data_IF_423424435189
#
_entry.id   IF_423424435189
#
_cell.length_a   1.000
_cell.length_b   1.000
_cell.length_c   1.000
_cell.angle_alpha   90.00
_cell.angle_beta   90.00
_cell.angle_gamma   90.00
#
_symmetry.space_group_name_H-M   'P 1'
#
loop_
_entity.id
_entity.type
_entity.pdbx_description
1 polymer ?
#
# COMPACT_ATOMS: atom_id res chain seq x y z
N UNK A 1 1.83 19.02 -1.74
CA UNK A 1 1.18 19.34 -2.23
C UNK A 1 -0.37 19.79 -2.04
N UNK A 2 -1.13 21.08 -2.17
CA UNK A 2 -2.53 20.95 -1.90
C UNK A 2 -3.38 21.12 -3.12
N UNK A 3 -4.38 20.45 -3.03
CA UNK A 3 -5.74 20.57 -3.67
C UNK A 3 -6.22 21.97 -4.20
N UNK A 4 -6.45 23.11 -5.38
CA UNK A 4 -6.04 23.98 -5.82
C UNK A 4 -7.58 24.59 -5.68
N UNK A 5 -8.76 23.43 -5.71
CA UNK A 5 -9.99 23.86 -5.51
C UNK A 5 -10.77 22.25 -4.80
N UNK A 6 -11.53 22.41 -3.92
CA UNK A 6 -12.35 21.22 -3.63
C UNK A 6 -11.95 20.80 -2.22
N UNK A 7 -12.38 19.65 -0.99
CA UNK A 7 -12.34 19.57 0.01
C UNK A 7 -11.71 17.75 -0.32
N UNK A 8 -10.67 17.52 0.71
CA UNK A 8 -10.72 16.44 0.75
C UNK A 8 -11.17 16.11 2.49
N UNK A 9 -11.98 14.96 2.82
CA UNK A 9 -12.32 14.18 3.71
C UNK A 9 -11.66 13.33 4.00
N UNK A 10 -11.25 12.76 5.11
CA UNK A 10 -10.47 11.65 5.93
C UNK A 10 -11.12 11.52 7.16
N UNK A 11 -12.12 10.96 7.83
CA UNK A 11 -12.85 10.36 9.15
C UNK A 11 -13.56 12.03 9.10
N UNK A 12 -13.64 12.79 8.64
CA UNK A 12 -14.32 14.34 8.63
C UNK A 12 -13.00 14.96 8.85
N UNK A 13 -12.07 14.58 8.71
CA UNK A 13 -11.08 15.86 9.12
C UNK A 13 -10.42 16.07 7.31
N UNK A 14 -10.63 17.44 7.45
CA UNK A 14 -10.02 18.12 6.55
C UNK A 14 -8.78 18.02 6.45
N UNK A 15 -7.64 17.37 4.99
CA UNK A 15 -6.58 17.26 4.49
C UNK A 15 -6.07 19.02 4.28
N UNK A 16 -4.85 19.09 4.93
CA UNK A 16 -4.70 20.28 4.66
C UNK A 16 -4.96 21.38 5.16
N UNK A 17 -5.54 21.31 5.98
CA UNK A 17 -6.66 22.58 7.16
C UNK A 17 -6.63 21.58 8.36
N UNK A 18 -7.04 20.75 8.70
CA UNK A 18 -7.33 20.32 10.21
C UNK A 18 -5.81 18.96 10.25
N UNK A 19 -5.78 18.59 9.76
CA UNK A 19 -4.47 18.05 9.35
C UNK A 19 -4.12 17.69 8.20
N UNK A 20 -2.74 17.68 7.92
CA UNK A 20 -1.23 17.16 7.19
C UNK A 20 -1.89 16.22 6.52
N UNK A 21 -1.34 14.97 7.45
CA UNK A 21 -1.41 13.56 6.88
C UNK A 21 -2.33 12.95 7.93
N UNK A 22 -3.10 12.31 7.68
CA UNK A 22 -4.58 11.90 8.32
C UNK A 22 -3.68 10.47 9.03
N UNK A 23 -3.91 10.35 10.60
CA UNK A 23 -3.51 8.85 10.84
C UNK A 23 -4.24 7.54 10.47
N UNK A 24 -3.52 6.33 10.44
CA UNK A 24 -4.17 5.58 10.50
C UNK A 24 -4.08 4.98 8.49
N UNK A 25 -3.59 5.38 7.88
CA UNK A 25 -3.75 5.23 6.50
C UNK A 25 -2.39 4.46 6.48
N UNK A 26 -2.13 3.04 5.51
CA UNK A 26 -1.11 2.68 4.55
C UNK A 26 -1.15 3.36 2.92
N UNK A 27 -0.07 3.46 2.36
CA UNK A 27 0.13 3.90 1.38
C UNK A 27 1.08 3.27 0.39
N UNK A 28 0.56 2.78 -0.61
CA UNK A 28 1.68 2.97 -1.87
C UNK A 28 1.91 3.75 -2.95
N UNK A 29 2.70 5.02 -3.11
CA UNK A 29 2.58 5.68 -4.01
C UNK A 29 3.88 5.79 -4.60
N UNK A 30 3.68 5.29 -5.91
CA UNK A 30 5.10 5.08 -6.41
C UNK A 30 6.20 4.34 -6.35
N UNK A 31 7.11 3.99 -6.17
CA UNK A 31 8.66 2.93 -5.88
C UNK A 31 9.02 3.23 -4.93
N UNK A 32 8.43 2.35 -3.58
CA UNK A 32 8.82 2.26 -1.80
C UNK A 32 10.27 2.68 -2.08
N UNK A 33 11.24 3.72 -0.88
CA UNK A 33 12.55 3.33 -0.95
C UNK A 33 13.23 2.92 -0.03
N UNK A 34 13.35 1.63 -0.14
CA UNK A 34 13.69 0.82 0.94
C UNK A 34 15.29 0.72 0.55
N UNK A 35 15.84 0.27 2.04
CA UNK A 35 17.18 0.59 1.90
C UNK A 35 18.10 -0.63 1.30
N UNK A 36 18.72 -0.64 -0.05
CA UNK A 36 19.13 -1.97 -0.83
C UNK A 36 19.92 -3.10 0.13
N UNK A 37 20.53 -2.73 0.87
CA UNK A 37 21.76 -3.37 1.55
C UNK A 37 21.01 -4.29 2.81
N UNK A 38 19.94 -4.07 3.10
CA UNK A 38 19.52 -4.77 4.23
C UNK A 38 18.41 -5.71 3.65
N UNK A 39 17.93 -6.96 4.18
CA UNK A 39 16.71 -7.32 4.08
C UNK A 39 15.66 -6.73 4.14
N UNK A 40 14.30 -7.44 3.65
CA UNK A 40 13.44 -6.78 3.66
C UNK A 40 12.77 -6.81 5.57
N UNK A 41 12.55 -7.22 5.99
CA UNK A 41 12.41 -7.86 7.31
C UNK A 41 13.26 -6.81 7.88
N UNK A 42 14.39 -6.57 8.06
CA UNK A 42 15.08 -5.15 8.70
C UNK A 42 15.06 -3.88 7.82
N UNK A 43 14.63 -3.57 6.44
CA UNK A 43 13.52 -2.11 6.27
C UNK A 43 12.26 -1.97 6.92
N UNK A 44 11.45 -3.34 7.63
CA UNK A 44 9.94 -3.25 7.93
C UNK A 44 10.44 -3.02 9.42
N UNK A 45 11.50 -3.33 10.09
CA UNK A 45 11.49 -3.38 11.55
C UNK A 45 11.81 -2.06 11.85
N UNK A 46 12.77 -1.85 11.14
CA UNK A 46 13.31 0.14 10.94
C UNK A 46 12.34 1.24 11.05
N UNK A 47 11.04 0.69 10.28
CA UNK A 47 9.64 1.64 10.32
C UNK A 47 9.14 1.41 11.63
N UNK A 48 9.20 0.12 12.10
CA UNK A 48 8.08 0.08 13.02
C UNK A 48 9.14 0.11 14.35
N UNK A 49 10.76 0.25 14.38
CA UNK A 49 11.62 0.88 15.73
C UNK A 49 10.64 2.41 15.58
N UNK A 50 11.02 3.17 14.87
CA UNK A 50 11.07 4.86 14.20
C UNK A 50 9.23 4.70 14.87
N UNK A 51 8.53 4.55 14.36
CA UNK A 51 6.96 4.83 14.86
C UNK A 51 6.51 4.06 16.11
N UNK A 52 7.08 3.07 16.81
CA UNK A 52 7.66 2.15 17.62
C UNK A 52 6.01 2.01 18.00
N UNK A 53 4.69 1.85 17.19
CA UNK A 53 3.35 1.00 17.17
C UNK A 53 3.21 0.01 17.12
N UNK A 54 4.26 -0.91 16.97
CA UNK A 54 4.26 -2.43 16.21
C UNK A 54 5.50 -3.06 16.33
N UNK A 55 5.33 -4.22 17.22
CA UNK A 55 6.01 -5.07 17.30
C UNK A 55 6.90 -6.06 16.16
N UNK A 56 7.72 -6.75 16.65
CA UNK A 56 8.60 -7.44 15.95
C UNK A 56 7.64 -8.90 14.93
N UNK A 57 6.33 -9.45 15.54
CA UNK A 57 5.67 -9.84 15.56
C UNK A 57 4.62 -9.98 14.07
N UNK A 58 4.50 -8.18 14.67
CA UNK A 58 3.42 -7.77 13.38
C UNK A 58 4.34 -7.26 12.36
N UNK A 59 5.57 -7.05 12.18
CA UNK A 59 6.76 -7.51 10.83
C UNK A 59 6.29 -8.65 10.17
N UNK A 60 6.71 -9.69 10.62
CA UNK A 60 7.06 -10.80 10.13
C UNK A 60 5.30 -11.23 9.70
N UNK A 61 4.44 -11.62 10.35
CA UNK A 61 2.70 -11.38 9.75
C UNK A 61 2.74 -10.71 8.73
N UNK A 62 2.91 -9.36 8.63
CA UNK A 62 2.96 -8.59 7.09
C UNK A 62 3.87 -9.12 5.83
N UNK A 63 4.98 -9.52 6.01
CA UNK A 63 5.97 -10.33 4.78
C UNK A 63 5.31 -11.88 4.57
N UNK A 64 4.76 -12.46 5.71
CA UNK A 64 3.59 -13.37 5.24
C UNK A 64 2.64 -13.61 4.62
N UNK A 65 1.75 -12.49 4.95
CA UNK A 65 0.96 -11.89 4.46
C UNK A 65 1.36 -11.93 2.55
N UNK A 66 2.31 -10.84 2.62
CA UNK A 66 3.05 -10.96 0.89
C UNK A 66 3.22 -11.46 0.48
N UNK A 67 3.49 -13.33 1.11
CA UNK A 67 4.04 -13.90 0.42
C UNK A 67 5.56 -13.70 0.56
N UNK A 68 6.06 -12.82 1.27
CA UNK A 68 7.45 -12.54 1.52
C UNK A 68 7.91 -13.65 2.88
N UNK A 69 9.09 -14.19 2.68
CA UNK A 69 10.03 -14.72 3.76
C UNK A 69 10.71 -13.83 4.96
N UNK A 70 9.95 -13.66 5.85
CA UNK A 70 10.50 -13.23 6.77
C UNK A 70 12.12 -13.49 7.71
N UNK A 71 11.99 -14.31 7.36
CA UNK A 71 14.16 -15.03 7.70
C UNK A 71 14.78 -15.00 6.23
N UNK A 72 14.42 -14.72 5.40
CA UNK A 72 15.20 -15.00 3.93
C UNK A 72 16.39 -13.21 4.72
N UNK A 73 17.52 -13.73 4.28
CA UNK A 73 18.83 -13.05 4.31
C UNK A 73 18.87 -12.25 3.26
N UNK A 74 18.32 -12.62 2.10
CA UNK A 74 18.08 -11.62 0.78
C UNK A 74 18.11 -10.11 1.16
N UNK A 75 19.16 -9.54 0.55
CA UNK A 75 18.85 -7.74 0.41
C UNK A 75 18.05 -7.69 -0.70
N UNK A 76 17.26 -6.31 -0.05
CA UNK A 76 15.97 -5.70 -1.02
C UNK A 76 16.77 -5.31 -2.47
N UNK A 77 17.90 -4.69 -2.26
CA UNK A 77 18.76 -4.60 -3.76
C UNK A 77 19.06 -5.44 -4.64
N UNK A 78 18.45 -6.47 -4.01
CA UNK A 78 18.74 -7.82 -4.95
C UNK A 78 16.95 -8.53 -5.25
N UNK A 79 16.12 -7.35 -4.64
CA UNK A 79 14.99 -8.20 -4.85
C UNK A 79 14.32 -7.85 -6.39
N UNK A 80 13.36 -8.80 -7.02
CA UNK A 80 12.58 -8.54 -8.21
C UNK A 80 11.61 -7.44 -8.35
N UNK A 81 11.49 -6.69 -9.27
CA UNK A 81 10.04 -5.41 -9.33
C UNK A 81 8.47 -6.48 -8.02
N UNK A 82 8.45 -7.59 -8.44
CA UNK A 82 7.09 -8.27 -7.88
C UNK A 82 7.76 -8.24 -6.38
N UNK A 83 8.50 -8.46 -5.97
CA UNK A 83 9.38 -8.56 -4.40
C UNK A 83 9.10 -6.92 -4.12
N UNK A 84 9.40 -6.34 -4.38
CA UNK A 84 9.89 -4.83 -3.97
C UNK A 84 8.56 -4.46 -3.88
N UNK A 85 7.18 -4.80 -5.18
CA UNK A 85 6.03 -4.39 -4.53
C UNK A 85 5.24 -4.97 -3.69
N UNK A 86 5.60 -6.21 -3.24
CA UNK A 86 5.03 -6.73 -2.23
C UNK A 86 5.86 -6.33 -0.78
N UNK A 87 6.59 -6.07 -0.67
CA UNK A 87 7.33 -5.17 0.19
C UNK A 87 6.80 -3.85 0.45
N UNK A 88 5.97 -3.14 -0.59
CA UNK A 88 5.73 -1.88 0.00
C UNK A 88 4.24 -2.06 0.54
N UNK A 89 3.88 -3.16 0.00
CA UNK A 89 2.38 -3.50 0.90
C UNK A 89 2.77 -4.03 2.07
N UNK A 90 3.45 -4.82 1.83
CA UNK A 90 3.87 -5.75 3.70
C UNK A 90 4.02 -4.14 4.83
N UNK A 91 4.94 -2.97 4.39
CA UNK A 91 5.00 -1.92 4.65
C UNK A 91 3.31 -0.85 4.88
N UNK A 92 2.58 -1.22 3.83
CA UNK A 92 1.33 -0.37 4.05
C UNK A 92 0.75 -1.02 4.67
N UNK A 93 0.27 -1.96 4.78
CA UNK A 93 -0.51 -2.30 6.30
C UNK A 93 0.17 -3.32 7.63
N UNK A 94 1.54 -2.87 7.45
CA UNK A 94 2.29 -2.88 8.88
C UNK A 94 1.42 -2.66 10.35
N UNK A 95 0.77 -1.33 10.33
CA UNK A 95 0.18 -0.53 11.39
C UNK A 95 -0.74 -1.04 11.33
N UNK A 96 -1.60 -1.93 10.82
CA UNK A 96 -3.38 -2.52 10.46
C UNK A 96 -3.97 -0.79 10.40
N UNK A 97 -3.77 0.02 9.29
CA UNK A 97 -4.87 0.85 8.70
C UNK A 97 -5.99 0.72 7.98
N UNK A 98 -6.87 1.18 8.54
CA UNK A 98 -8.34 1.07 7.99
C UNK A 98 -8.68 1.33 6.14
N UNK A 99 -7.68 2.65 5.95
CA UNK A 99 -7.74 2.98 4.61
C UNK A 99 -6.11 3.01 4.17
N UNK A 100 -5.97 2.00 2.93
CA UNK A 100 -5.20 1.89 1.65
C UNK A 100 -5.12 2.82 0.56
N UNK A 101 -3.97 3.43 0.24
CA UNK A 101 -4.08 3.96 -0.83
C UNK A 101 -3.00 3.38 -1.70
N UNK A 102 -3.44 3.07 -2.70
CA UNK A 102 -2.32 2.01 -3.69
C UNK A 102 -2.22 2.97 -5.13
N UNK A 103 -1.47 3.14 -5.40
CA UNK A 103 -1.01 3.88 -6.85
C UNK A 103 -0.23 2.72 -7.78
N UNK A 104 -0.89 2.11 -8.88
CA UNK A 104 -0.72 0.95 -9.61
C UNK A 104 0.01 -0.45 -9.19
N UNK A 105 -0.52 -0.37 -7.56
CA UNK A 105 0.09 -1.99 -7.24
C UNK A 105 0.40 -3.68 -8.32
N UNK A 106 -0.18 -3.00 -8.87
CA UNK A 106 0.02 -5.02 -10.22
C UNK A 106 1.33 -4.32 -10.80
N UNK A 107 1.96 -3.33 -11.11
CA UNK A 107 2.60 -2.68 -11.82
C UNK A 107 3.95 -3.56 -12.07
N UNK A 108 4.64 -3.97 -12.71
CA UNK A 108 5.37 -4.93 -13.39
C UNK A 108 5.36 -6.28 -12.07
N UNK A 109 4.52 -6.87 -12.02
CA UNK A 109 4.12 -8.29 -11.82
C UNK A 109 3.68 -8.53 -12.59
N UNK A 110 3.93 -10.18 -13.03
CA UNK A 110 3.70 -11.33 -13.86
C UNK A 110 2.39 -11.44 -13.28
N UNK A 111 1.57 -12.59 -14.45
CA UNK A 111 0.76 -12.77 -14.19
C UNK A 111 0.09 -13.44 -12.81
N UNK A 112 1.15 -14.60 -12.75
CA UNK A 112 0.75 -15.20 -10.78
C UNK A 112 0.90 -14.10 -9.84
N UNK A 113 1.53 -12.93 -10.00
CA UNK A 113 2.04 -11.70 -9.05
C UNK A 113 0.70 -10.91 -8.95
N UNK A 114 0.34 -10.29 -10.52
CA UNK A 114 -1.33 -10.14 -10.87
C UNK A 114 -2.75 -10.56 -9.65
N UNK A 115 -2.74 -12.02 -9.77
CA UNK A 115 -3.58 -13.24 -9.25
C UNK A 115 -3.65 -13.11 -7.41
N UNK A 116 -2.20 -13.12 -7.69
CA UNK A 116 -1.89 -13.14 -5.76
C UNK A 116 -2.21 -11.74 -5.46
N UNK A 117 -1.79 -10.47 -5.84
CA UNK A 117 -1.88 -9.38 -5.85
C UNK A 117 -3.72 -8.68 -5.29
N UNK A 118 -4.11 -9.51 -6.27
CA UNK A 118 -5.69 -9.14 -6.10
C UNK A 118 -6.50 -9.98 -4.83
N UNK A 119 -6.21 -11.19 -5.13
CA UNK A 119 -6.61 -12.00 -3.80
C UNK A 119 -6.32 -11.67 -2.75
N UNK A 120 -4.73 -10.70 -2.56
CA UNK A 120 -4.49 -10.46 -1.26
C UNK A 120 -5.51 -8.75 -1.09
N UNK A 121 -5.74 -7.97 -2.26
CA UNK A 121 -6.67 -7.22 -1.82
C UNK A 121 -8.33 -7.67 -1.43
N UNK A 122 -8.34 -8.42 -2.53
CA UNK A 122 -10.05 -8.75 -1.68
C UNK A 122 -9.81 -9.39 -0.62
N UNK A 123 -9.25 -10.23 0.04
CA UNK A 123 -9.10 -10.40 1.74
C UNK A 123 -9.17 -9.12 2.33
N UNK A 124 -8.36 -8.18 1.99
CA UNK A 124 -7.86 -7.30 2.91
C UNK A 124 -9.26 -6.12 3.01
N UNK A 125 -9.88 -6.16 1.66
CA UNK A 125 -11.59 -5.29 2.03
C UNK A 125 -12.61 -6.16 2.73
N UNK A 126 -12.21 -7.75 2.49
CA UNK A 126 -13.58 -8.59 3.06
C UNK A 126 -12.73 -8.32 4.78
N UNK A 127 -12.06 -8.04 5.43
CA UNK A 127 -11.65 -7.62 6.52
C UNK A 127 -12.24 -6.39 7.19
N UNK A 128 -12.64 -5.53 6.37
CA UNK A 128 -13.52 -3.89 6.23
C UNK A 128 -12.76 -3.17 5.79
N UNK A 129 -11.21 -3.51 5.73
CA UNK A 129 -10.40 -2.28 5.09
C UNK A 129 -11.02 -1.46 4.04
N UNK A 130 -11.22 -0.39 4.12
CA UNK A 130 -11.15 0.37 2.84
C UNK A 130 -10.11 1.03 1.80
N UNK A 131 -10.02 0.49 0.83
CA UNK A 131 -9.10 0.28 -0.19
C UNK A 131 -9.17 1.31 -1.47
N UNK A 132 -8.23 2.77 -1.37
CA UNK A 132 -8.24 3.67 -2.76
C UNK A 132 -7.20 3.27 -3.32
N UNK A 133 -7.69 2.90 -4.75
CA UNK A 133 -6.62 2.20 -5.95
C UNK A 133 -6.59 2.75 -7.12
N UNK A 134 -5.43 3.92 -7.38
CA UNK A 134 -5.76 3.99 -8.36
C UNK A 134 -4.52 3.08 -9.47
N UNK A 135 -5.56 2.75 -10.73
CA UNK A 135 -5.05 2.22 -11.79
C UNK A 135 -5.58 2.25 -13.15
N UNK A 136 -4.74 1.85 -13.78
CA UNK A 136 -5.59 1.85 -15.58
C UNK A 136 -5.43 1.05 -16.25
N UNK A 137 -5.74 -0.35 -15.37
CA UNK A 137 -6.23 -1.55 -15.44
C UNK A 137 -7.73 -1.63 -15.85
N UNK A 138 -8.52 -1.97 -16.55
CA UNK A 138 -10.11 -1.63 -16.77
C UNK A 138 -10.40 -3.63 -15.84
N UNK A 139 -9.52 -4.13 -16.22
CA UNK A 139 -10.08 -5.42 -15.31
C UNK A 139 -9.77 -5.64 -14.05
N UNK A 140 -8.79 -4.61 -13.55
CA UNK A 140 -8.33 -4.69 -11.98
C UNK A 140 -9.20 -3.84 -11.04
N UNK A 141 -10.02 -2.65 -12.07
CA UNK A 141 -10.94 -1.69 -12.05
C UNK A 141 -12.40 -2.53 -11.63
N UNK A 142 -12.69 -3.40 -12.36
CA UNK A 142 -13.65 -3.82 -12.80
C UNK A 142 -14.03 -5.43 -11.55
N UNK A 143 -12.34 -6.17 -11.16
CA UNK A 143 -13.04 -7.13 -10.08
C UNK A 143 -12.56 -6.44 -8.92
N UNK A 144 -11.95 -5.24 -8.66
CA UNK A 144 -11.71 -4.85 -7.06
C UNK A 144 -12.50 -3.89 -6.87
N UNK A 145 -12.80 -2.83 -7.54
CA UNK A 145 -13.65 -1.96 -6.86
C UNK A 145 -15.47 -2.15 -6.86
N UNK A 146 -16.19 -1.60 -6.00
CA UNK A 146 -17.24 -1.42 -5.58
C UNK A 146 -17.62 -0.30 -6.42
N UNK A 147 -16.99 1.24 -6.66
CA UNK A 147 -17.05 2.44 -7.08
C UNK A 147 -15.74 3.05 -7.75
N UNK A 148 -15.99 3.47 -8.80
CA UNK A 148 -14.76 3.81 -10.01
C UNK A 148 -15.46 5.66 -10.00
N UNK A 149 -14.35 6.57 -10.17
CA UNK A 149 -13.84 7.49 -10.26
C UNK A 149 -12.80 7.98 -11.22
N UNK A 150 -13.30 8.47 -12.68
CA UNK A 150 -12.49 8.98 -13.44
C UNK A 150 -11.28 10.50 -13.41
N UNK A 151 -10.63 10.41 -13.45
CA UNK A 151 -9.68 11.71 -13.11
C UNK A 151 -9.08 12.06 -14.46
N UNK A 152 -9.14 13.00 -14.78
CA UNK A 152 -9.12 13.51 -16.27
C UNK A 152 -7.98 15.15 -16.19
N UNK A 153 -7.10 15.39 -16.14
CA UNK A 153 -6.10 16.83 -16.44
C UNK A 153 -6.21 17.05 -14.61
N UNK A 154 -6.18 16.55 -13.95
CA UNK A 154 -6.18 17.16 -12.29
C UNK A 154 -7.50 16.96 -11.82
N UNK A 155 -8.85 16.99 -12.38
CA UNK A 155 -9.66 16.72 -12.07
C UNK A 155 -11.11 15.67 -11.95
N UNK A 156 -11.49 15.62 -10.83
CA UNK A 156 -12.44 14.04 -10.51
C UNK A 156 -13.46 14.27 -11.66
N UNK A 157 -14.33 13.33 -12.48
CA UNK A 157 -15.41 13.67 -13.14
C UNK A 157 -16.26 12.94 -11.68
N UNK A 158 -17.43 13.59 -12.24
CA UNK A 158 -18.59 12.91 -11.32
C UNK A 158 -19.57 11.87 -11.53
#
# INVERSE_FOLDING_TARGET
MHQDAGEILVRGQRVGKDVDIPQGIGAIIEAPGFLPNFSGYRNLKFLADIRRQVGKERVRWAMETVGLDPDSPKHVGKYSLGMRQRLGLAQAILEDPDLLILDEPMNGLDKRGVEEMRRLLLGLRQEGKTILLASHSSEDIALLCDTVHEMDDGRLQG
#
